data_IF_412283608808
#
_entry.id   IF_412283608808
#
_cell.length_a   1.000
_cell.length_b   1.000
_cell.length_c   1.000
_cell.angle_alpha   90.00
_cell.angle_beta   90.00
_cell.angle_gamma   90.00
#
_symmetry.space_group_name_H-M   'P 1'
#
loop_
_entity.id
_entity.type
_entity.pdbx_description
1 polymer ?
#
# COMPACT_ATOMS: atom_id res chain seq x y z
N UNK A 1 -20.62 -11.04 11.33
CA UNK A 1 -20.86 -11.29 9.86
C UNK A 1 -19.55 -11.62 9.60
N UNK A 2 -18.85 -12.42 8.95
CA UNK A 2 -17.96 -12.84 8.37
C UNK A 2 -18.42 -13.35 7.01
N UNK A 3 -17.23 -12.69 5.68
CA UNK A 3 -17.31 -12.49 4.08
C UNK A 3 -15.98 -13.90 4.10
N UNK A 4 -16.28 -14.60 3.25
CA UNK A 4 -14.76 -15.19 2.80
C UNK A 4 -14.79 -15.01 1.55
N UNK A 5 -14.08 -13.82 1.10
CA UNK A 5 -13.57 -13.78 0.07
C UNK A 5 -12.69 -14.86 -0.80
N UNK A 6 -11.89 -15.74 -0.31
CA UNK A 6 -10.71 -17.22 -0.36
C UNK A 6 -11.64 -17.77 -0.85
N UNK A 7 -13.11 -17.70 -1.22
CA UNK A 7 -14.12 -18.72 -1.40
C UNK A 7 -15.00 -18.54 -1.92
N UNK A 8 -14.93 -17.26 -2.16
CA UNK A 8 -16.37 -17.02 -3.06
C UNK A 8 -16.02 -16.88 -4.55
N UNK A 9 -16.94 -17.17 -4.79
CA UNK A 9 -17.26 -17.97 -6.47
C UNK A 9 -17.03 -17.16 -7.55
N UNK A 10 -17.26 -16.04 -7.42
CA UNK A 10 -17.45 -14.75 -8.20
C UNK A 10 -16.39 -14.21 -7.71
N UNK A 11 -15.52 -14.07 -6.65
CA UNK A 11 -14.51 -13.14 -6.63
C UNK A 11 -13.97 -12.80 -7.83
N UNK A 12 -13.44 -11.37 -7.54
CA UNK A 12 -13.20 -10.18 -9.21
C UNK A 12 -14.53 -9.86 -9.85
N UNK A 13 -14.98 -11.24 -10.59
CA UNK A 13 -16.21 -10.75 -11.51
C UNK A 13 -17.29 -9.91 -10.61
N UNK A 14 -17.60 -9.91 -9.35
CA UNK A 14 -18.58 -9.45 -8.61
C UNK A 14 -18.49 -8.66 -8.06
N UNK A 15 -16.50 -8.28 -7.75
CA UNK A 15 -16.25 -7.38 -6.93
C UNK A 15 -16.73 -5.89 -6.42
N UNK A 16 -16.72 -5.37 -8.20
CA UNK A 16 -17.41 -4.41 -8.57
C UNK A 16 -18.76 -3.37 -7.68
N UNK A 17 -19.43 -4.41 -7.57
CA UNK A 17 -20.58 -3.69 -6.66
C UNK A 17 -20.69 -4.46 -4.96
N UNK A 18 -19.96 -5.31 -4.92
CA UNK A 18 -20.05 -5.69 -3.71
C UNK A 18 -19.69 -5.03 -2.63
N UNK A 19 -20.58 -5.34 -1.52
CA UNK A 19 -20.74 -4.50 -0.03
C UNK A 19 -19.10 -4.62 0.57
N UNK A 20 -18.13 -5.26 -0.02
CA UNK A 20 -16.78 -5.01 0.98
C UNK A 20 -16.00 -3.83 -0.24
N UNK A 21 -16.29 -3.79 -1.19
CA UNK A 21 -15.51 -3.05 -2.21
C UNK A 21 -15.94 -1.74 -1.86
N UNK A 22 -17.38 -1.39 -1.18
CA UNK A 22 -17.86 -0.30 -0.98
C UNK A 22 -17.74 0.36 0.52
N UNK A 23 -16.91 -0.75 1.40
CA UNK A 23 -16.39 -0.48 2.70
C UNK A 23 -15.18 -0.25 2.76
N UNK A 24 -14.41 -0.79 1.58
CA UNK A 24 -13.03 -1.17 1.82
C UNK A 24 -12.08 -0.88 0.19
N UNK A 25 -12.65 -0.56 -0.61
CA UNK A 25 -12.45 -0.03 -1.61
C UNK A 25 -12.26 -1.67 -2.50
N UNK A 26 -12.19 -1.64 -4.00
CA UNK A 26 -11.65 -2.74 -4.98
C UNK A 26 -11.06 -3.35 -4.92
N UNK A 27 -10.76 -4.86 -4.17
CA UNK A 27 -9.58 -5.86 -4.15
C UNK A 27 -8.79 -5.60 -5.01
N UNK A 28 -7.73 -5.96 -5.03
CA UNK A 28 -6.48 -5.38 -5.91
C UNK A 28 -5.82 -4.13 -6.40
N UNK A 29 -6.48 -3.23 -5.64
CA UNK A 29 -6.62 -1.80 -6.29
C UNK A 29 -5.18 -1.42 -5.66
N UNK A 30 -4.19 -0.84 -6.58
CA UNK A 30 -2.69 -0.58 -6.37
C UNK A 30 -2.86 0.95 -6.50
N UNK A 31 -2.80 1.63 -5.00
CA UNK A 31 -2.91 3.02 -4.72
C UNK A 31 -1.03 3.56 -5.21
N UNK A 32 -1.13 4.22 -6.56
CA UNK A 32 0.10 5.07 -6.61
C UNK A 32 0.44 6.06 -5.60
N UNK A 33 1.48 6.02 -5.19
CA UNK A 33 1.79 6.96 -3.79
C UNK A 33 3.11 7.52 -4.15
N UNK A 34 3.01 9.27 -4.99
CA UNK A 34 4.04 9.61 -5.42
C UNK A 34 4.81 9.97 -4.05
N UNK A 35 6.33 9.91 -4.97
CA UNK A 35 7.67 9.91 -4.37
C UNK A 35 7.78 10.52 -3.38
N UNK A 36 7.44 12.48 -3.11
CA UNK A 36 7.12 13.49 -2.71
C UNK A 36 6.45 13.11 -1.05
N UNK A 37 5.55 12.29 -1.61
CA UNK A 37 4.72 11.45 -0.26
C UNK A 37 5.15 10.43 0.18
N UNK A 38 6.19 9.41 -0.28
CA UNK A 38 7.09 8.24 0.50
C UNK A 38 7.48 8.82 2.11
N UNK A 39 7.75 10.32 1.97
CA UNK A 39 8.63 10.57 3.04
C UNK A 39 8.08 10.56 4.10
N UNK A 40 6.45 11.49 4.25
CA UNK A 40 5.49 11.81 4.81
C UNK A 40 5.74 10.83 5.62
N UNK A 41 4.93 9.45 4.66
CA UNK A 41 4.59 8.11 5.04
C UNK A 41 5.34 7.74 6.13
N UNK A 42 6.59 7.36 5.81
CA UNK A 42 7.76 7.21 6.18
C UNK A 42 7.92 7.49 7.96
N UNK A 43 7.71 8.85 7.89
CA UNK A 43 7.62 9.51 9.28
C UNK A 43 6.58 9.12 10.10
N UNK A 44 5.37 9.01 9.51
CA UNK A 44 4.65 8.68 10.32
C UNK A 44 4.00 6.80 10.86
N UNK A 45 5.12 5.98 9.70
CA UNK A 45 5.54 5.06 10.39
C UNK A 45 6.60 4.55 11.92
N UNK A 46 7.55 5.62 11.42
CA UNK A 46 8.14 5.10 12.56
C UNK A 46 7.91 6.21 13.61
N UNK A 47 7.16 6.93 13.79
CA UNK A 47 6.09 7.53 14.70
C UNK A 47 5.32 7.15 15.76
N UNK A 48 5.06 5.55 14.72
CA UNK A 48 3.81 4.30 14.96
C UNK A 48 2.32 5.13 14.68
N UNK A 49 2.15 5.96 14.17
CA UNK A 49 0.88 6.31 13.85
C UNK A 49 0.29 5.94 12.62
N UNK A 50 1.14 5.01 11.96
CA UNK A 50 0.65 4.30 10.63
C UNK A 50 1.34 2.78 10.59
N UNK A 51 0.71 1.56 10.09
CA UNK A 51 1.42 0.55 10.31
C UNK A 51 2.77 0.36 9.44
N UNK A 52 3.52 -0.43 9.35
CA UNK A 52 4.73 -1.08 8.88
C UNK A 52 4.62 -0.69 7.05
N UNK A 53 5.07 0.17 6.73
CA UNK A 53 4.45 0.51 5.54
C UNK A 53 5.52 -0.89 4.02
N UNK A 54 4.33 -1.24 3.73
CA UNK A 54 4.88 -2.51 2.23
C UNK A 54 4.48 -2.45 0.70
N UNK A 55 5.39 -1.38 0.54
CA UNK A 55 5.14 -0.63 -1.06
C UNK A 55 6.16 -1.82 -1.94
N UNK A 56 5.35 -1.92 -2.67
CA UNK A 56 5.77 -2.60 -3.75
C UNK A 56 6.42 -1.67 -5.13
N UNK A 57 7.66 -1.91 -5.47
CA UNK A 57 8.74 -1.15 -6.28
C UNK A 57 7.98 -1.56 -7.54
N UNK A 58 7.71 0.19 -8.21
CA UNK A 58 7.33 -0.33 -9.60
C UNK A 58 8.36 0.08 -10.74
N UNK A 59 8.90 -0.71 -12.06
CA UNK A 59 10.19 -0.38 -12.53
C UNK A 59 9.67 1.16 -13.24
N UNK A 60 10.59 1.88 -12.86
CA UNK A 60 10.74 3.58 -13.26
C UNK A 60 10.92 4.23 -12.21
N UNK A 61 10.08 3.69 -10.83
CA UNK A 61 10.50 4.29 -9.46
C UNK A 61 11.65 4.67 -8.63
N UNK A 62 12.28 5.56 -9.25
CA UNK A 62 13.64 6.12 -8.13
C UNK A 62 13.46 6.11 -6.45
N UNK A 63 13.07 5.13 -5.75
CA UNK A 63 12.93 5.20 -4.60
C UNK A 63 14.43 4.92 -4.13
N UNK A 64 15.32 5.80 -3.87
CA UNK A 64 16.42 5.84 -3.35
C UNK A 64 16.02 5.26 -1.64
N UNK A 65 16.17 4.14 -1.79
CA UNK A 65 15.71 3.09 -0.46
C UNK A 65 16.36 3.88 0.69
N UNK A 66 15.60 4.62 1.58
CA UNK A 66 16.29 5.39 3.32
C UNK A 66 16.53 3.94 3.70
N UNK A 67 16.96 3.62 4.06
CA UNK A 67 17.02 2.23 4.95
C UNK A 67 18.20 1.31 5.25
N UNK A 68 19.39 2.19 5.26
CA UNK A 68 20.50 1.84 5.83
C UNK A 68 21.61 3.12 5.75
N UNK A 69 22.01 3.83 6.31
CA UNK A 69 23.69 4.60 6.42
C UNK A 69 24.57 5.39 5.46
N UNK A 70 23.51 6.69 5.69
CA UNK A 70 24.08 7.86 4.87
C UNK A 70 24.30 8.79 5.16
N UNK A 71 24.88 8.87 6.80
CA UNK A 71 25.92 9.63 6.93
C UNK A 71 27.08 9.28 6.38
N UNK A 72 27.57 10.42 5.35
CA UNK A 72 29.30 10.33 5.24
C UNK A 72 29.46 10.59 3.62
N UNK A 73 29.77 12.21 3.49
CA UNK A 73 31.03 12.44 2.37
C UNK A 73 30.28 13.50 1.12
N UNK A 74 30.13 14.78 1.68
CA UNK A 74 30.67 15.58 1.10
C UNK A 74 30.47 16.96 1.74
#
# INVERSE_FOLDING_TARGET
>A
MIIDCGTCQVAGLACGDCVVTVLLGPPGATVQIPDDHQGALAVLTDSGLIPPLRLVPTPGDSARFVGLGQQLGA
#
